data_IF_896131930010
#
_entry.id   IF_896131930010
#
_cell.length_a   1.000
_cell.length_b   1.000
_cell.length_c   1.000
_cell.angle_alpha   90.00
_cell.angle_beta   90.00
_cell.angle_gamma   90.00
#
_symmetry.space_group_name_H-M   'P 1'
#
loop_
_entity.id
_entity.type
_entity.pdbx_description
1 polymer ?
#
# COMPACT_ATOMS: atom_id res chain seq x y z
N UNK A 1 -16.25 -21.62 16.30
CA UNK A 1 -15.79 -20.32 16.33
C UNK A 1 -15.09 -19.63 16.85
N UNK A 2 -13.60 -18.70 16.36
CA UNK A 2 -12.57 -18.17 17.19
C UNK A 2 -13.04 -16.66 17.87
N UNK A 3 -13.36 -16.61 18.58
CA UNK A 3 -13.90 -15.53 19.66
C UNK A 3 -13.14 -14.07 19.02
N UNK A 4 -13.67 -13.02 18.83
CA UNK A 4 -13.03 -11.95 18.15
C UNK A 4 -12.56 -11.28 20.11
N UNK A 5 -10.93 -10.89 19.73
CA UNK A 5 -10.83 -10.47 20.62
C UNK A 5 -11.03 -8.92 20.32
N UNK A 6 -11.78 -8.12 21.50
CA UNK A 6 -12.25 -6.87 21.16
C UNK A 6 -11.18 -5.90 22.48
N UNK A 7 -10.65 -5.20 21.38
CA UNK A 7 -9.99 -4.03 22.36
C UNK A 7 -10.44 -2.92 22.42
N UNK A 8 -9.99 -1.42 22.30
CA UNK A 8 -10.56 -0.12 22.70
C UNK A 8 -9.38 0.85 21.97
N UNK A 9 -9.87 1.69 21.71
CA UNK A 9 -8.82 3.01 20.82
C UNK A 9 -9.82 3.79 21.37
N UNK A 10 -9.05 4.99 22.15
CA UNK A 10 -8.77 5.98 22.36
C UNK A 10 -8.68 7.32 21.30
N UNK A 11 -9.78 8.20 20.69
CA UNK A 11 -9.59 8.79 19.62
C UNK A 11 -10.27 10.21 20.14
N UNK A 12 -9.88 11.27 19.58
CA UNK A 12 -10.29 12.74 19.90
C UNK A 12 -12.37 12.70 19.39
N UNK A 13 -13.01 13.32 20.25
CA UNK A 13 -14.57 13.15 19.63
C UNK A 13 -14.56 13.81 17.96
N UNK A 14 -13.94 15.08 18.34
CA UNK A 14 -14.02 15.15 16.17
C UNK A 14 -13.64 14.62 15.55
N UNK A 15 -12.33 13.38 15.89
CA UNK A 15 -12.19 12.74 14.61
C UNK A 15 -13.45 11.73 14.87
N UNK A 16 -14.05 11.30 16.22
CA UNK A 16 -15.14 10.03 15.94
C UNK A 16 -16.21 10.88 15.64
N UNK A 17 -17.01 12.15 15.48
CA UNK A 17 -17.83 12.40 14.72
C UNK A 17 -17.34 12.61 12.92
N UNK A 18 -16.20 12.96 12.55
CA UNK A 18 -15.65 12.66 11.32
C UNK A 18 -15.35 11.31 10.69
N UNK A 19 -15.46 10.49 11.73
CA UNK A 19 -15.67 8.73 10.84
C UNK A 19 -16.77 8.38 10.78
N UNK A 20 -17.14 8.56 12.19
CA UNK A 20 -18.95 8.41 12.07
C UNK A 20 -20.10 8.99 11.21
N UNK A 21 -19.95 10.14 10.54
CA UNK A 21 -20.54 10.34 9.31
C UNK A 21 -20.35 10.05 7.84
N UNK A 22 -19.03 9.52 7.91
CA UNK A 22 -18.36 8.25 6.97
C UNK A 22 -18.78 6.91 6.96
N UNK A 23 -18.97 6.63 8.22
CA UNK A 23 -19.10 4.94 8.51
C UNK A 23 -19.98 4.65 7.69
N UNK A 24 -21.28 5.60 7.42
CA UNK A 24 -22.95 4.93 6.65
C UNK A 24 -23.01 3.58 8.16
N UNK A 25 -23.40 2.84 7.14
CA UNK A 25 -24.37 1.67 7.55
C UNK A 25 -23.06 0.89 8.02
N UNK A 26 -21.66 0.75 7.67
CA UNK A 26 -20.87 -0.39 8.10
C UNK A 26 -20.80 -0.44 9.96
N UNK A 27 -20.38 -1.78 10.16
CA UNK A 27 -19.84 -1.43 11.46
C UNK A 27 -18.46 -0.92 11.87
N UNK A 28 -18.44 -0.69 12.62
CA UNK A 28 -16.74 0.43 12.92
C UNK A 28 -15.36 -0.99 12.67
N UNK A 29 -15.59 -2.22 12.88
CA UNK A 29 -14.60 -2.87 12.27
C UNK A 29 -14.53 -3.31 11.40
N UNK A 30 -15.59 -3.06 10.30
CA UNK A 30 -15.38 -3.51 8.82
C UNK A 30 -14.97 -1.72 8.51
N UNK A 31 -15.11 -0.78 8.68
CA UNK A 31 -14.99 0.51 8.36
C UNK A 31 -13.47 0.61 8.61
N UNK A 32 -12.85 0.96 9.83
CA UNK A 32 -11.81 0.82 10.06
C UNK A 32 -10.60 -0.28 9.42
N UNK A 33 -11.03 -1.19 9.10
CA UNK A 33 -10.00 -2.29 8.07
C UNK A 33 -10.34 -2.07 6.44
N UNK A 34 -10.93 -1.53 6.15
CA UNK A 34 -11.47 -0.65 5.04
C UNK A 34 -10.67 0.39 5.13
N UNK A 35 -10.65 1.09 5.79
CA UNK A 35 -9.81 2.52 5.95
C UNK A 35 -8.25 2.02 5.98
N UNK A 36 -8.19 1.12 6.98
CA UNK A 36 -6.49 0.48 6.78
C UNK A 36 -5.88 0.14 5.22
N UNK A 37 -7.28 -0.47 4.74
CA UNK A 37 -6.06 -0.97 3.41
C UNK A 37 -6.49 -0.28 2.02
N UNK A 38 -7.45 0.75 2.23
CA UNK A 38 -7.07 2.02 1.25
C UNK A 38 -5.90 2.73 1.73
N UNK A 39 -5.63 2.93 2.85
CA UNK A 39 -4.44 3.96 2.96
C UNK A 39 -2.89 2.88 2.56
N UNK A 40 -3.08 1.29 3.32
CA UNK A 40 -1.99 0.35 2.78
C UNK A 40 -1.71 0.49 1.47
N UNK A 41 -2.71 0.55 0.26
CA UNK A 41 -3.23 0.45 -1.10
C UNK A 41 -2.45 1.68 -1.73
N UNK A 42 -2.90 2.96 -0.98
CA UNK A 42 -2.17 3.88 -1.62
C UNK A 42 -0.91 4.29 -1.62
N UNK A 43 -0.02 3.95 -0.14
CA UNK A 43 1.13 4.07 0.67
C UNK A 43 1.96 3.13 -0.82
N UNK A 44 1.59 2.39 -0.83
CA UNK A 44 2.29 1.30 -2.35
C UNK A 44 2.29 1.96 -3.46
N UNK A 45 1.09 2.26 -3.74
CA UNK A 45 0.94 3.00 -5.35
C UNK A 45 1.63 4.14 -5.02
N UNK A 46 2.04 5.38 -4.24
CA UNK A 46 2.94 6.37 -4.10
C UNK A 46 4.46 5.78 -4.26
N UNK A 47 4.69 4.92 -3.45
CA UNK A 47 5.69 4.38 -3.63
C UNK A 47 6.51 3.70 -5.06
N UNK A 48 5.12 3.10 -5.93
CA UNK A 48 5.72 2.15 -7.24
C UNK A 48 5.79 3.91 -8.24
N UNK A 49 4.92 4.35 -7.93
CA UNK A 49 4.95 5.89 -8.80
C UNK A 49 5.94 6.86 -8.54
N UNK A 50 6.36 6.41 -7.69
CA UNK A 50 7.64 7.11 -7.24
C UNK A 50 8.93 6.51 -7.80
N UNK A 51 8.81 5.25 -7.46
CA UNK A 51 9.71 4.47 -8.10
C UNK A 51 10.07 4.25 -9.93
N UNK A 52 8.57 4.41 -10.36
CA UNK A 52 8.18 5.02 -12.31
C UNK A 52 8.76 6.05 -12.36
N UNK A 53 9.30 7.24 -11.51
CA UNK A 53 9.99 8.38 -11.67
C UNK A 53 10.94 8.79 -12.20
N UNK A 54 11.84 7.68 -11.36
CA UNK A 54 13.15 7.49 -10.64
C UNK A 54 13.45 6.54 -12.34
N UNK A 55 13.36 6.03 -12.62
CA UNK A 55 13.16 4.60 -13.74
C UNK A 55 12.77 5.19 -14.89
N UNK A 56 13.91 5.57 -15.77
CA UNK A 56 13.70 6.32 -17.00
C UNK A 56 13.45 4.92 -18.05
N UNK A 57 12.61 5.30 -19.25
CA UNK A 57 12.73 4.35 -20.39
C UNK A 57 14.06 3.74 -20.79
N UNK A 58 15.61 4.78 -20.26
CA UNK A 58 16.90 4.73 -21.14
C UNK A 58 17.28 3.67 -19.55
N UNK A 59 17.01 3.87 -18.21
CA UNK A 59 16.94 2.72 -17.51
C UNK A 59 16.84 1.56 -17.57
N UNK A 60 15.68 1.20 -17.77
CA UNK A 60 15.21 0.04 -18.08
C UNK A 60 15.96 -0.65 -18.61
N UNK A 61 15.84 0.32 -20.29
CA UNK A 61 17.21 -0.12 -21.31
C UNK A 61 18.84 -1.06 -20.69
N UNK A 62 18.83 -0.02 -20.03
CA UNK A 62 20.61 -0.28 -19.64
C UNK A 62 20.23 -1.26 -18.43
N UNK A 63 19.16 -1.63 -17.80
CA UNK A 63 19.27 -3.17 -16.75
C UNK A 63 19.13 -4.07 -17.76
N UNK A 64 17.66 -3.91 -19.22
CA UNK A 64 18.17 -4.82 -19.58
C UNK A 64 19.42 -5.75 -20.62
N UNK A 65 20.33 -4.23 -20.63
CA UNK A 65 21.76 -4.69 -21.78
C UNK A 65 22.63 -5.41 -20.45
N UNK A 66 22.13 -4.86 -19.09
CA UNK A 66 23.26 -5.34 -18.57
C UNK A 66 22.91 -7.01 -17.98
N UNK A 67 21.90 -7.13 -17.59
CA UNK A 67 21.81 -8.84 -18.14
C UNK A 67 21.61 -9.44 -19.24
N UNK A 68 21.72 -9.38 -20.38
CA UNK A 68 22.25 -9.35 -21.23
C UNK A 68 23.57 -9.91 -21.27
N UNK A 69 24.14 -8.85 -21.19
CA UNK A 69 25.65 -9.00 -20.95
C UNK A 69 26.24 -9.89 -19.97
N UNK A 70 25.35 -9.89 -18.96
CA UNK A 70 25.76 -10.50 -17.94
C UNK A 70 25.57 -12.08 -18.51
N UNK A 71 24.24 -12.62 -19.09
CA UNK A 71 23.92 -13.72 -19.45
C UNK A 71 25.08 -14.36 -20.46
N UNK A 72 25.57 -13.35 -21.65
CA UNK A 72 27.02 -14.22 -22.64
C UNK A 72 28.53 -14.43 -21.77
N UNK A 73 28.59 -13.37 -20.61
CA UNK A 73 29.34 -13.30 -19.97
C UNK A 73 29.56 -14.57 -18.89
N UNK A 74 28.92 -15.18 -18.76
CA UNK A 74 28.11 -16.61 -17.54
C UNK A 74 27.85 -17.50 -18.31
N UNK A 75 27.88 -17.52 -19.52
CA UNK A 75 27.64 -18.69 -20.27
C UNK A 75 28.84 -19.48 -20.63
N UNK A 76 29.37 -20.25 -19.24
CA UNK A 76 30.49 -21.26 -19.36
C UNK A 76 29.88 -22.57 -19.92
#
# INVERSE_FOLDING_TARGET
>A
MKEKELTTISISEKTKKKLEAIKGSMSWDEFLLNLAEDYQKRRIKEGIDKLREIISEEDIKKIEESHKKMHEEFKL
#
